data_IF_805182378950
#
_entry.id   IF_805182378950
#
_cell.length_a   1.000
_cell.length_b   1.000
_cell.length_c   1.000
_cell.angle_alpha   90.00
_cell.angle_beta   90.00
_cell.angle_gamma   90.00
#
_symmetry.space_group_name_H-M   'P 1'
#
loop_
_entity.id
_entity.type
_entity.pdbx_description
1 polymer ?
#
# COMPACT_ATOMS: atom_id res chain seq x y z
N UNK A 1 -8.64 -5.78 -26.69
CA UNK A 1 -7.25 -6.62 -26.84
C UNK A 1 -7.59 -6.48 -24.94
N UNK A 2 -7.67 -7.47 -24.94
CA UNK A 2 -8.03 -8.45 -23.37
C UNK A 2 -6.63 -7.96 -22.80
N UNK A 3 -6.13 -6.73 -22.35
CA UNK A 3 -4.44 -7.03 -22.38
C UNK A 3 -3.59 -6.26 -21.15
N UNK A 4 -4.24 -5.81 -20.21
CA UNK A 4 -3.85 -4.94 -18.77
C UNK A 4 -3.99 -5.91 -17.67
N UNK A 5 -2.62 -6.32 -17.35
CA UNK A 5 -2.90 -7.39 -15.96
C UNK A 5 -2.85 -6.64 -14.83
N UNK A 6 -2.90 -5.50 -14.90
CA UNK A 6 -3.48 -3.90 -13.95
C UNK A 6 -4.42 -2.66 -14.40
N UNK A 7 -5.09 -2.77 -13.44
CA UNK A 7 -6.42 -1.67 -13.44
C UNK A 7 -6.29 -0.57 -12.02
N UNK A 8 -6.51 0.69 -12.19
CA UNK A 8 -6.44 1.43 -11.48
C UNK A 8 -8.03 2.38 -11.61
N UNK A 9 -8.84 2.63 -10.33
CA UNK A 9 -10.26 2.57 -10.47
C UNK A 9 -9.86 3.74 -9.72
N UNK A 10 -10.50 5.31 -9.40
CA UNK A 10 -10.84 6.20 -8.43
C UNK A 10 -9.49 6.98 -8.34
N UNK A 11 -8.66 7.25 -9.56
CA UNK A 11 -7.40 8.32 -9.58
C UNK A 11 -8.37 9.71 -9.70
N UNK A 12 -9.34 9.91 -9.83
CA UNK A 12 -9.65 11.34 -9.88
C UNK A 12 -10.02 11.96 -8.24
N UNK A 13 -9.70 10.83 -7.41
CA UNK A 13 -10.33 11.13 -6.16
C UNK A 13 -8.70 11.55 -5.23
N UNK A 14 -7.90 11.43 -5.98
CA UNK A 14 -6.37 12.17 -5.88
C UNK A 14 -6.55 13.38 -5.46
N UNK A 15 -6.81 14.18 -4.68
CA UNK A 15 -6.16 15.68 -4.68
C UNK A 15 -4.95 16.38 -5.96
N UNK A 16 -5.59 17.25 -6.99
CA UNK A 16 -4.16 18.27 -7.34
C UNK A 16 -3.36 18.68 -6.72
N UNK A 17 -3.56 18.90 -5.57
CA UNK A 17 -2.57 18.84 -4.29
C UNK A 17 -1.84 18.39 -3.59
N UNK A 18 -1.39 18.43 -2.33
CA UNK A 18 -0.81 17.12 -1.22
C UNK A 18 -1.35 16.24 -0.88
N UNK A 19 -0.88 15.38 -0.90
CA UNK A 19 -1.39 14.08 0.12
C UNK A 19 -1.12 12.72 0.80
N UNK A 20 -1.46 12.32 1.74
CA UNK A 20 -0.95 11.28 1.91
C UNK A 20 -1.26 9.99 1.31
N UNK A 21 -1.37 9.35 0.37
CA UNK A 21 -1.61 7.53 0.33
C UNK A 21 -1.41 6.63 1.08
N UNK A 22 -2.53 6.10 2.09
CA UNK A 22 -2.45 5.34 3.00
C UNK A 22 -2.29 3.83 2.08
N UNK A 23 -1.63 2.73 2.24
CA UNK A 23 -2.03 1.50 1.46
C UNK A 23 -1.86 0.33 2.35
N UNK A 24 -2.47 -0.77 1.96
CA UNK A 24 -2.39 -2.05 2.49
C UNK A 24 -0.98 -2.26 1.57
N UNK A 25 -0.13 -3.08 2.75
CA UNK A 25 1.24 -3.65 2.18
C UNK A 25 0.80 -5.24 1.83
N UNK A 26 1.34 -5.51 0.86
CA UNK A 26 1.24 -6.50 -0.39
C UNK A 26 2.67 -7.43 -0.08
N UNK A 27 2.70 -9.04 0.23
CA UNK A 27 3.96 -9.56 -0.10
C UNK A 27 4.86 -8.99 -0.56
N UNK A 28 4.85 -8.41 -2.07
CA UNK A 28 5.52 -7.31 -2.28
C UNK A 28 5.07 -6.07 -2.95
N UNK A 29 5.78 -5.06 -3.67
CA UNK A 29 5.34 -3.80 -3.47
C UNK A 29 5.11 -3.36 -4.95
N UNK A 30 4.58 -5.00 -5.80
CA UNK A 30 4.56 -4.51 -7.32
C UNK A 30 3.15 -4.15 -7.68
N UNK A 31 2.25 -3.72 -6.64
CA UNK A 31 0.89 -3.00 -6.97
C UNK A 31 1.19 -1.40 -6.65
N UNK A 32 2.12 -1.49 -5.60
CA UNK A 32 2.57 0.06 -5.53
C UNK A 32 3.05 0.69 -6.69
N UNK A 33 4.11 -0.02 -7.10
CA UNK A 33 4.64 0.49 -8.42
C UNK A 33 4.34 0.73 -9.86
N UNK A 34 2.99 0.11 -9.93
CA UNK A 34 1.93 0.12 -11.52
C UNK A 34 1.28 1.06 -10.49
N UNK A 35 0.50 1.54 -9.90
CA UNK A 35 0.11 2.72 -8.95
C UNK A 35 1.09 3.70 -9.29
N UNK A 36 2.22 3.84 -9.03
CA UNK A 36 3.16 4.92 -9.05
C UNK A 36 3.34 5.38 -10.91
N UNK A 37 3.71 3.87 -11.43
CA UNK A 37 3.77 4.44 -13.04
C UNK A 37 2.27 4.97 -13.92
N UNK A 38 1.06 4.64 -13.54
CA UNK A 38 0.28 4.81 -14.21
C UNK A 38 -0.54 6.27 -13.19
N UNK A 39 0.07 6.67 -11.84
CA UNK A 39 -0.41 8.22 -11.68
C UNK A 39 -0.05 9.00 -12.74
N UNK A 40 1.82 8.64 -12.58
CA UNK A 40 2.97 9.08 -13.70
C UNK A 40 2.34 9.44 -15.03
N UNK A 41 1.51 8.59 -15.86
CA UNK A 41 1.46 8.31 -16.97
C UNK A 41 0.02 8.84 -17.20
N UNK A 42 -0.52 8.85 -16.12
CA UNK A 42 -2.54 9.63 -16.20
C UNK A 42 -2.50 11.02 -15.80
N UNK A 43 -1.58 11.52 -14.76
CA UNK A 43 -1.77 13.05 -14.22
C UNK A 43 -0.49 13.58 -14.05
N UNK A 44 0.84 12.94 -14.76
CA UNK A 44 1.91 13.77 -14.97
C UNK A 44 2.73 13.48 -13.51
N UNK A 45 2.13 12.80 -12.44
CA UNK A 45 2.34 13.25 -10.86
C UNK A 45 3.50 11.86 -10.40
N UNK A 46 4.54 12.53 -9.67
CA UNK A 46 5.24 11.37 -9.03
C UNK A 46 4.18 11.36 -7.55
N UNK A 47 4.63 10.13 -7.00
CA UNK A 47 4.59 9.72 -5.53
C UNK A 47 5.98 9.42 -4.95
N UNK A 48 6.16 10.27 -3.73
CA UNK A 48 7.23 9.49 -2.96
C UNK A 48 6.47 8.52 -2.34
N UNK A 49 7.83 7.86 -1.68
CA UNK A 49 7.41 6.63 -0.32
C UNK A 49 8.42 6.62 0.25
N UNK A 50 7.91 6.05 1.42
CA UNK A 50 9.01 5.63 2.30
C UNK A 50 9.11 3.95 2.77
N UNK A 51 10.54 3.81 2.26
CA UNK A 51 10.93 2.01 2.40
C UNK A 51 11.65 2.18 4.33
N UNK A 52 11.59 0.82 4.52
CA UNK A 52 12.08 0.50 5.22
C UNK A 52 13.82 0.48 5.51
N UNK A 53 14.40 1.17 6.71
CA UNK A 53 16.01 1.03 6.70
C UNK A 53 16.38 -0.04 6.40
N UNK A 54 15.99 -1.36 6.05
CA UNK A 54 16.46 -2.60 5.71
C UNK A 54 17.11 -2.65 4.14
N UNK A 55 15.50 -1.78 3.51
CA UNK A 55 15.90 -1.61 2.02
C UNK A 55 16.80 -1.31 1.70
N UNK A 56 17.18 -0.42 2.19
CA UNK A 56 18.86 0.91 1.77
C UNK A 56 19.84 -0.49 1.93
N UNK A 57 20.07 -1.24 2.85
CA UNK A 57 21.17 -2.24 3.16
C UNK A 57 21.14 -3.30 1.93
N UNK A 58 20.52 -3.24 1.04
CA UNK A 58 20.52 -4.32 -0.16
C UNK A 58 21.59 -3.29 -1.73
N UNK A 59 22.64 -4.40 -1.92
CA UNK A 59 23.31 -4.05 -2.83
C UNK A 59 22.80 -3.90 -4.10
N UNK A 60 22.50 -2.16 -4.87
CA UNK A 60 21.79 -2.31 -6.00
C UNK A 60 20.60 -1.57 -6.12
N UNK A 61 20.09 -1.17 -5.12
CA UNK A 61 18.70 -1.08 -4.91
C UNK A 61 18.50 0.55 -5.19
N UNK A 62 19.17 1.09 -4.28
CA UNK A 62 19.12 2.78 -3.97
C UNK A 62 18.80 3.37 -5.79
N UNK A 63 19.68 3.07 -6.70
CA UNK A 63 18.84 3.99 -8.14
C UNK A 63 17.60 3.54 -8.28
N UNK A 64 17.16 1.85 -7.93
CA UNK A 64 15.63 1.89 -8.36
C UNK A 64 14.95 2.72 -7.07
N UNK A 65 14.96 3.04 -5.86
CA UNK A 65 14.72 4.07 -4.75
C UNK A 65 14.37 5.17 -5.35
N UNK A 66 15.43 6.07 -5.86
CA UNK A 66 15.77 7.13 -6.01
C UNK A 66 15.02 7.13 -7.00
N UNK A 67 14.87 6.68 -8.16
CA UNK A 67 13.92 7.02 -9.40
C UNK A 67 12.18 6.66 -8.77
N UNK A 68 12.07 5.89 -7.76
CA UNK A 68 10.76 5.92 -7.48
C UNK A 68 10.72 6.87 -6.19
N UNK A 69 11.02 7.54 -6.10
CA UNK A 69 11.14 8.57 -4.91
C UNK A 69 11.14 7.86 -3.53
N UNK A 70 11.62 6.70 -3.37
CA UNK A 70 11.46 6.21 -1.92
C UNK A 70 12.60 6.67 -0.91
N UNK A 71 12.22 7.10 -0.05
CA UNK A 71 13.27 7.81 1.21
C UNK A 71 13.58 6.92 2.23
N UNK A 72 14.26 7.35 3.01
CA UNK A 72 14.48 6.80 4.49
C UNK A 72 14.48 8.47 5.39
N UNK A 73 12.43 8.48 5.06
CA UNK A 73 11.61 9.67 5.31
C UNK A 73 12.10 9.48 7.23
N UNK A 74 12.54 10.44 7.64
CA UNK A 74 12.16 10.79 8.87
C UNK A 74 10.80 11.51 9.20
N UNK A 75 10.34 12.16 10.20
CA UNK A 75 8.69 12.19 9.63
C UNK A 75 9.01 13.78 9.79
N UNK A 76 9.43 14.50 10.07
CA UNK A 76 10.37 15.54 9.29
C UNK A 76 10.50 15.72 7.69
N UNK A 77 10.84 15.05 7.30
CA UNK A 77 11.03 15.11 5.94
C UNK A 77 10.16 14.69 5.35
N UNK A 78 8.74 13.69 5.63
CA UNK A 78 7.92 12.98 5.46
C UNK A 78 6.63 14.70 5.36
N UNK A 79 7.04 15.34 6.19
CA UNK A 79 6.27 16.61 6.94
C UNK A 79 6.66 17.53 5.23
N UNK A 80 7.82 17.96 5.08
CA UNK A 80 8.47 18.59 4.33
C UNK A 80 7.96 18.39 2.92
N UNK A 81 7.55 17.07 2.50
CA UNK A 81 7.18 16.59 1.00
C UNK A 81 6.36 17.15 0.84
N UNK A 82 5.04 16.97 2.01
CA UNK A 82 3.59 17.38 1.81
C UNK A 82 3.64 18.34 1.80
N UNK A 83 4.14 19.64 2.49
CA UNK A 83 4.18 20.50 2.29
C UNK A 83 4.68 21.56 1.33
N UNK A 84 5.58 20.54 0.62
CA UNK A 84 6.41 21.29 -1.10
C UNK A 84 4.79 20.82 -2.06
N UNK A 85 3.93 20.02 -1.66
CA UNK A 85 2.84 19.91 -2.55
C UNK A 85 2.54 18.63 -3.18
N UNK A 86 4.07 17.54 -2.93
CA UNK A 86 3.88 16.35 -3.15
C UNK A 86 3.09 15.48 -2.62
N UNK A 87 2.37 14.11 -3.73
CA UNK A 87 1.48 13.20 -2.75
C UNK A 87 3.58 12.14 -2.42
N UNK A 88 2.85 12.21 -0.54
CA UNK A 88 3.57 10.98 -0.16
C UNK A 88 2.67 9.56 0.26
N UNK A 89 3.68 8.18 -0.38
CA UNK A 89 2.58 7.13 0.19
C UNK A 89 3.73 6.02 1.24
N UNK A 90 2.40 5.96 2.14
CA UNK A 90 2.96 5.10 3.32
C UNK A 90 2.32 3.68 3.42
N UNK A 91 2.99 2.83 3.91
CA UNK A 91 1.86 0.96 4.03
C UNK A 91 2.59 1.45 5.89
N UNK A 92 1.67 1.26 6.54
CA UNK A 92 1.53 1.89 8.14
C UNK A 92 2.11 0.45 8.54
N UNK A 93 1.53 -0.97 8.52
CA UNK A 93 2.10 -2.06 8.39
C UNK A 93 3.48 -2.48 7.85
N UNK A 94 4.24 -2.06 7.17
CA UNK A 94 5.09 -2.11 7.02
C UNK A 94 5.65 -3.72 6.43
N UNK A 95 6.83 -3.89 6.72
CA UNK A 95 7.73 -5.59 6.65
C UNK A 95 6.91 -6.42 7.35
N UNK A 96 6.43 -6.36 8.62
CA UNK A 96 5.15 -7.05 9.57
C UNK A 96 4.24 -7.16 8.54
N UNK A 97 3.48 -6.79 8.39
CA UNK A 97 2.46 -6.84 7.13
C UNK A 97 2.97 -7.47 6.16
N UNK A 98 3.71 -7.27 5.42
CA UNK A 98 3.94 -7.63 3.86
C UNK A 98 4.23 -9.73 4.18
N UNK A 99 4.84 -9.60 5.06
CA UNK A 99 4.96 -10.88 5.24
C UNK A 99 4.15 -11.91 6.40
N UNK A 100 3.36 -10.97 7.32
CA UNK A 100 2.79 -12.10 8.42
C UNK A 100 0.91 -11.69 7.85
N UNK A 101 0.56 -10.59 6.70
CA UNK A 101 -0.55 -10.96 6.56
C UNK A 101 -1.32 -11.77 5.24
N UNK A 102 -2.29 -12.61 4.99
CA UNK A 102 -2.86 -13.56 4.77
C UNK A 102 -3.51 -13.45 3.74
N UNK A 103 -4.06 -14.55 3.65
CA UNK A 103 -5.60 -14.93 2.56
C UNK A 103 -6.74 -13.73 3.09
N UNK A 104 -6.49 -13.51 4.15
CA UNK A 104 -7.99 -12.71 5.06
C UNK A 104 -7.31 -11.04 4.96
N UNK A 105 -6.76 -10.90 4.42
CA UNK A 105 -6.12 -9.52 4.00
C UNK A 105 -5.28 -8.76 5.26
N UNK A 106 -5.19 -8.76 6.48
CA UNK A 106 -5.47 -8.33 8.03
C UNK A 106 -4.71 -7.35 8.05
N UNK A 107 -4.86 -6.39 8.52
CA UNK A 107 -3.89 -5.02 8.60
C UNK A 107 -3.13 -5.24 10.07
N UNK A 108 -1.97 -5.41 9.83
CA UNK A 108 -0.87 -5.78 10.70
C UNK A 108 -0.66 -4.44 11.46
N UNK A 109 -1.17 -2.94 11.75
CA UNK A 109 -0.68 -2.16 11.67
C UNK A 109 -0.18 -1.86 13.05
N UNK A 110 -0.60 -2.52 14.54
CA UNK A 110 -0.39 -2.51 15.58
C UNK A 110 -0.65 -0.79 16.39
N UNK A 111 0.19 -0.66 17.14
CA UNK A 111 0.10 0.73 17.62
C UNK A 111 0.63 2.12 16.83
N UNK A 112 1.45 1.69 15.35
CA UNK A 112 1.57 2.40 14.82
C UNK A 112 1.01 3.90 14.32
N UNK A 113 0.89 5.13 14.66
CA UNK A 113 -0.08 5.87 14.24
C UNK A 113 1.04 7.14 13.55
N UNK A 114 1.96 6.88 13.41
CA UNK A 114 2.87 7.63 13.04
C UNK A 114 2.76 8.91 11.78
N UNK A 115 2.34 7.92 10.57
CA UNK A 115 1.70 8.57 9.24
C UNK A 115 0.70 9.20 9.67
N UNK A 116 -0.17 8.97 10.39
CA UNK A 116 -1.39 10.12 10.54
C UNK A 116 -0.97 11.20 11.66
N UNK A 117 0.21 11.15 11.99
CA UNK A 117 0.79 12.60 12.41
C UNK A 117 1.18 13.39 11.68
N UNK A 118 1.36 12.82 10.66
CA UNK A 118 2.64 13.45 9.96
C UNK A 118 1.54 13.78 8.91
N UNK A 119 0.11 13.44 8.33
CA UNK A 119 -0.59 14.13 7.30
C UNK A 119 -1.50 15.03 8.49
N UNK A 120 -1.51 14.98 9.99
CA UNK A 120 -1.66 16.35 10.50
C UNK A 120 -0.96 17.56 10.63
N UNK A 121 0.80 16.86 11.16
CA UNK A 121 1.34 18.23 11.00
C UNK A 121 1.48 19.09 9.36
N UNK A 122 1.61 18.11 8.09
CA UNK A 122 1.40 18.35 6.83
C UNK A 122 -0.04 19.06 6.66
N UNK A 123 -0.88 19.04 7.21
CA UNK A 123 -2.75 19.47 6.93
C UNK A 123 -2.86 19.34 5.63
N UNK A 124 -2.60 17.87 5.67
CA UNK A 124 -2.74 17.23 4.19
C UNK A 124 -4.17 15.88 4.66
N UNK A 125 -5.08 15.91 3.49
CA UNK A 125 -5.71 14.76 3.40
C UNK A 125 -5.06 13.31 3.51
N UNK A 126 -5.52 12.04 3.92
CA UNK A 126 -5.34 10.65 3.78
C UNK A 126 -6.02 9.96 2.64
N UNK A 127 -5.87 9.80 1.77
CA UNK A 127 -5.71 9.28 1.20
C UNK A 127 -5.84 7.51 1.17
N UNK A 128 -7.00 6.57 1.15
CA UNK A 128 -6.72 5.01 1.56
C UNK A 128 -7.05 4.56 -0.09
N UNK A 129 -5.99 3.65 0.27
CA UNK A 129 -5.85 2.64 -1.25
C UNK A 129 -5.60 1.01 -0.77
N UNK A 130 -6.52 0.82 -1.56
CA UNK A 130 -6.27 -1.18 -1.68
C UNK A 130 -5.91 -1.77 -2.89
N UNK A 131 -5.21 -2.37 -3.16
CA UNK A 131 -5.61 -3.19 -4.12
C UNK A 131 -5.55 -4.86 -4.20
N UNK A 132 -7.06 -5.49 -4.98
CA UNK A 132 -7.48 -6.54 -5.22
C UNK A 132 -6.46 -7.77 -5.92
N UNK A 133 -6.49 -8.91 -5.23
CA UNK A 133 -5.44 -10.03 -5.50
C UNK A 133 -4.05 -10.00 -5.02
N UNK A 134 -3.74 -9.31 -3.82
CA UNK A 134 -2.24 -8.57 -4.22
C UNK A 134 -1.84 -10.23 -3.26
N UNK A 135 -2.50 -10.88 -2.42
CA UNK A 135 -2.17 -12.18 -2.01
C UNK A 135 -2.61 -12.95 -2.65
N UNK A 136 -3.54 -13.27 -3.82
CA UNK A 136 -3.03 -14.24 -4.79
C UNK A 136 -1.59 -14.05 -5.83
N UNK A 137 -1.93 -12.99 -6.08
CA UNK A 137 -0.19 -12.98 -7.18
C UNK A 137 1.03 -13.53 -6.14
N UNK A 138 0.79 -12.94 -5.12
CA UNK A 138 2.27 -13.49 -4.30
C UNK A 138 2.19 -13.77 -2.62
N UNK A 139 2.52 -14.95 -2.11
CA UNK A 139 2.42 -15.14 -0.78
C UNK A 139 3.54 -15.02 0.31
N UNK A 140 3.39 -15.64 1.28
CA UNK A 140 4.98 -15.34 1.78
C UNK A 140 4.58 -17.04 2.82
N UNK A 141 5.59 -17.57 3.18
CA UNK A 141 5.36 -18.32 4.28
C UNK A 141 5.31 -17.99 6.06
N UNK A 142 5.11 -16.95 6.12
CA UNK A 142 4.64 -16.07 7.46
C UNK A 142 4.01 -16.90 8.32
N UNK A 143 3.17 -18.26 7.90
CA UNK A 143 2.21 -18.77 8.56
C UNK A 143 2.72 -20.21 9.42
N UNK A 144 3.81 -20.29 9.03
CA UNK A 144 5.04 -20.94 9.63
C UNK A 144 5.83 -20.01 10.98
N UNK A 145 5.37 -20.59 11.65
CA UNK A 145 5.57 -20.46 13.27
C UNK A 145 7.02 -20.05 14.02
N UNK A 146 7.97 -21.41 13.07
CA UNK A 146 9.36 -20.74 13.05
C UNK A 146 10.22 -19.60 12.31
N UNK A 147 9.38 -19.35 11.36
CA UNK A 147 9.58 -17.95 10.34
C UNK A 147 9.19 -16.64 11.55
N UNK A 148 7.62 -16.59 11.93
CA UNK A 148 7.57 -15.70 12.76
C UNK A 148 8.23 -15.40 13.66
N UNK A 149 8.61 -16.77 14.67
CA UNK A 149 9.20 -16.59 15.55
C UNK A 149 11.11 -15.46 15.80
N UNK A 150 11.55 -16.29 14.41
CA UNK A 150 13.05 -15.72 13.84
C UNK A 150 12.78 -13.85 13.29
N UNK A 151 11.61 -13.45 12.59
CA UNK A 151 11.47 -12.77 12.41
C UNK A 151 11.44 -11.82 13.55
N UNK A 152 10.38 -11.86 15.06
CA UNK A 152 10.42 -11.11 15.90
C UNK A 152 11.63 -11.14 16.65
N UNK A 153 12.32 -12.45 16.73
CA UNK A 153 13.47 -11.98 17.15
C UNK A 153 14.92 -11.22 16.84
N UNK A 154 15.18 -11.43 15.46
CA UNK A 154 15.99 -10.98 14.22
C UNK A 154 15.81 -9.64 13.86
N UNK A 155 14.62 -9.38 13.45
CA UNK A 155 14.23 -8.28 12.64
C UNK A 155 14.36 -8.46 11.14
N UNK A 156 14.98 -9.64 11.00
CA UNK A 156 15.38 -9.87 9.68
C UNK A 156 14.70 -10.72 8.66
N UNK A 157 14.77 -10.04 7.22
CA UNK A 157 13.41 -10.23 6.93
C UNK A 157 13.49 -11.71 5.89
N UNK A 158 13.69 -12.84 6.73
CA UNK A 158 14.20 -14.15 6.20
C UNK A 158 12.76 -14.98 5.73
N UNK A 159 11.91 -14.08 5.20
CA UNK A 159 10.52 -15.17 5.34
C UNK A 159 10.43 -15.13 3.09
N UNK A 160 10.29 -16.44 3.31
CA UNK A 160 10.36 -16.72 2.06
C UNK A 160 9.11 -16.39 1.40
N UNK A 161 8.98 -15.59 -0.07
CA UNK A 161 7.75 -15.69 -0.68
C UNK A 161 8.19 -16.75 -1.76
N UNK A 162 6.55 -16.78 -1.90
CA UNK A 162 6.02 -17.90 -3.31
C UNK A 162 5.13 -17.23 -4.00
N UNK A 163 5.24 -17.14 -5.68
CA UNK A 163 4.48 -16.47 -6.18
C UNK A 163 4.59 -16.07 -7.76
N UNK A 164 4.32 -14.95 -8.26
CA UNK A 164 4.40 -14.53 -9.31
C UNK A 164 3.09 -14.83 -10.35
N UNK A 165 2.17 -15.57 -9.95
CA UNK A 165 0.93 -16.22 -10.37
C UNK A 165 0.25 -14.82 -11.21
N UNK A 166 -0.10 -14.83 -12.28
CA UNK A 166 -0.56 -14.54 -13.60
C UNK A 166 -2.27 -13.68 -13.15
N UNK A 167 -2.42 -13.57 -11.99
CA UNK A 167 -3.99 -12.76 -11.47
C UNK A 167 -4.18 -11.68 -12.09
N UNK A 168 -4.68 -10.82 -12.01
CA UNK A 168 -5.05 -9.24 -12.28
C UNK A 168 -5.16 -8.40 -10.84
N UNK A 169 -4.55 -7.32 -10.99
CA UNK A 169 -3.98 -6.59 -9.76
C UNK A 169 -5.41 -5.31 -10.15
N UNK A 170 -6.35 -4.98 -9.61
CA UNK A 170 -7.09 -3.73 -9.53
C UNK A 170 -7.14 -2.95 -8.22
N UNK A 171 -6.61 -1.79 -8.40
CA UNK A 171 -6.07 -0.81 -7.37
C UNK A 171 -7.27 0.04 -7.07
N UNK A 172 -7.74 0.51 -5.57
CA UNK A 172 -8.83 1.13 -6.05
C UNK A 172 -8.74 2.50 -4.79
N UNK A 173 -8.73 3.48 -5.35
CA UNK A 173 -8.75 4.74 -4.60
C UNK A 173 -9.68 5.12 -3.74
N UNK A 174 -9.78 5.11 -2.44
CA UNK A 174 -10.65 5.33 -1.62
C UNK A 174 -10.90 7.15 -1.59
N UNK A 175 -12.49 7.38 -0.96
CA UNK A 175 -12.29 8.92 -0.93
C UNK A 175 -11.51 9.22 0.20
N UNK A 176 -11.20 10.74 -0.42
CA UNK A 176 -10.54 11.24 0.82
C UNK A 176 -10.46 11.65 2.52
N UNK A 177 -9.78 11.25 3.35
CA UNK A 177 -10.18 11.87 4.60
C UNK A 177 -9.63 12.71 5.05
N UNK A 178 -10.60 14.09 4.95
CA UNK A 178 -9.95 15.42 5.10
C UNK A 178 -9.29 15.87 6.23
N UNK A 179 -8.32 16.81 6.22
CA UNK A 179 -7.85 17.31 7.27
C UNK A 179 -8.96 17.80 8.23
N UNK A 180 -8.66 17.75 9.72
CA UNK A 180 -9.30 18.30 10.69
C UNK A 180 -8.42 18.74 11.84
N UNK A 181 -8.60 19.96 12.55
CA UNK A 181 -7.81 20.08 13.37
C UNK A 181 -7.87 19.67 14.56
N UNK A 182 -9.13 18.81 14.97
CA UNK A 182 -9.71 18.75 16.00
C UNK A 182 -9.49 16.73 16.37
N UNK A 183 -9.17 16.50 15.05
CA UNK A 183 -8.38 14.70 15.08
C UNK A 183 -7.44 14.38 15.56
N UNK A 184 -6.98 13.66 16.34
CA UNK A 184 -6.02 12.83 17.16
C UNK A 184 -5.48 12.02 16.12
N UNK A 185 -3.75 11.94 16.12
CA UNK A 185 -3.33 11.19 14.94
C UNK A 185 -3.93 9.51 15.32
N UNK A 186 -4.67 9.17 16.85
CA UNK A 186 -5.27 7.65 16.87
C UNK A 186 -6.28 7.67 16.33
N UNK A 187 -7.17 8.13 16.58
CA UNK A 187 -8.48 8.52 15.37
C UNK A 187 -8.34 8.43 14.11
N UNK A 188 -7.35 9.50 13.55
CA UNK A 188 -7.31 9.47 12.40
C UNK A 188 -6.64 8.16 11.70
N UNK A 189 -5.63 7.68 12.23
CA UNK A 189 -5.28 6.36 11.83
C UNK A 189 -6.35 5.27 12.09
N UNK A 190 -7.77 4.97 12.94
CA UNK A 190 -8.37 4.18 12.98
C UNK A 190 -9.40 4.63 11.93
N UNK A 191 -9.50 5.91 11.23
CA UNK A 191 -10.53 6.22 10.38
C UNK A 191 -9.45 5.99 8.69
N UNK A 192 -8.38 6.05 8.70
CA UNK A 192 -7.93 5.43 7.56
C UNK A 192 -7.72 4.12 7.67
N UNK A 193 -7.61 3.10 8.49
CA UNK A 193 -7.53 1.98 8.39
C UNK A 193 -8.94 1.56 8.08
N UNK A 194 -10.15 2.06 8.67
CA UNK A 194 -11.36 1.59 8.65
C UNK A 194 -11.81 1.53 6.79
N UNK A 195 -11.44 2.76 6.46
CA UNK A 195 -11.49 3.00 5.21
C UNK A 195 -10.45 2.34 4.46
N UNK A 196 -9.93 1.53 4.98
CA UNK A 196 -8.94 0.86 3.62
C UNK A 196 -9.41 -0.84 3.96
N UNK A 197 -9.99 -0.72 5.01
CA UNK A 197 -11.00 -2.64 5.08
C UNK A 197 -12.24 -2.36 4.84
N UNK A 198 -13.19 -1.27 4.42
CA UNK A 198 -14.27 -0.82 3.89
C UNK A 198 -13.75 -0.98 1.98
N UNK A 199 -12.68 -0.78 1.36
CA UNK A 199 -12.53 -1.22 0.32
C UNK A 199 -12.42 -2.42 0.17
N UNK A 200 -11.21 -3.00 0.89
CA UNK A 200 -11.24 -4.65 1.06
C UNK A 200 -12.47 -5.29 0.77
N UNK A 201 -13.25 -4.95 1.98
CA UNK A 201 -14.62 -5.97 2.07
C UNK A 201 -15.42 -5.42 0.31
N UNK A 202 -15.26 -4.62 -0.04
CA UNK A 202 -16.14 -4.14 -1.35
C UNK A 202 -15.24 -4.75 -2.07
N UNK A 203 -14.09 -4.95 -2.33
CA UNK A 203 -13.48 -5.14 -3.77
C UNK A 203 -12.84 -6.50 -3.49
N UNK A 204 -13.02 -7.26 -2.29
CA UNK A 204 -11.87 -8.78 -1.85
C UNK A 204 -12.77 -9.56 -1.49
N UNK A 205 -12.71 -10.98 -2.22
CA UNK A 205 -13.60 -11.61 -1.62
C UNK A 205 -12.27 -12.39 -0.59
N UNK A 206 -12.65 -12.54 0.65
CA UNK A 206 -11.77 -13.31 1.78
C UNK A 206 -12.34 -14.94 2.51
N UNK A 207 -11.96 -15.63 2.66
CA UNK A 207 -10.39 -15.95 2.53
C UNK A 207 -10.37 -15.78 0.82
N UNK A 208 -8.92 -14.97 0.43
CA UNK A 208 -8.34 -15.17 -0.59
C UNK A 208 -7.99 -16.55 -1.05
N UNK A 209 -8.14 -16.64 -3.21
CA UNK A 209 -7.91 -18.24 -3.48
C UNK A 209 -7.27 -17.91 -4.49
N UNK A 210 -6.80 -18.69 -5.09
CA UNK A 210 -5.76 -18.25 -6.31
C UNK A 210 -6.26 -18.35 -7.18
N UNK A 211 -7.13 -19.49 -7.52
CA UNK A 211 -7.68 -20.14 -8.80
C UNK A 211 -8.98 -19.44 -8.83
N UNK A 212 -9.51 -18.97 -8.51
CA UNK A 212 -10.56 -17.46 -8.33
C UNK A 212 -10.27 -16.28 -9.01
N UNK A 213 -8.81 -16.02 -8.43
CA UNK A 213 -8.20 -14.81 -8.74
C UNK A 213 -7.46 -14.73 -10.21
N UNK A 214 -7.75 -16.26 -10.37
CA UNK A 214 -7.09 -16.23 -12.17
C UNK A 214 -8.33 -16.15 -13.13
N UNK A 215 -9.02 -16.98 -12.43
CA UNK A 215 -10.55 -16.75 -13.38
C UNK A 215 -11.34 -15.32 -13.37
N UNK A 216 -10.92 -14.91 -12.40
CA UNK A 216 -11.32 -12.94 -12.47
C UNK A 216 -10.48 -12.19 -13.37
N UNK A 217 -9.58 -13.10 -13.63
CA UNK A 217 -8.55 -12.33 -14.73
C UNK A 217 -9.29 -12.02 -16.00
N UNK A 218 -9.98 -13.26 -16.85
CA UNK A 218 -10.98 -13.00 -17.68
C UNK A 218 -12.28 -12.72 -17.24
N UNK A 219 -12.95 -12.52 -16.58
CA UNK A 219 -13.60 -11.89 -15.95
C UNK A 219 -14.13 -10.35 -16.39
N UNK A 220 -14.98 -10.06 -17.76
CA UNK A 220 -15.29 -8.81 -17.52
C UNK A 220 -15.90 -8.53 -16.75
N UNK A 221 -15.67 -8.11 -16.00
CA UNK A 221 -16.75 -7.42 -14.96
C UNK A 221 -17.13 -5.81 -15.54
N UNK A 222 -18.43 -5.85 -15.45
CA UNK A 222 -19.47 -5.05 -16.22
C UNK A 222 -18.93 -3.62 -14.87
N UNK A 223 -18.84 -2.87 -15.36
CA UNK A 223 -18.75 -1.14 -15.01
C UNK A 223 -19.99 -0.99 -14.00
N UNK A 224 -20.01 -1.13 -12.56
CA UNK A 224 -21.33 -0.79 -11.31
C UNK A 224 -20.51 0.57 -11.52
N UNK A 225 -21.52 1.46 -11.53
CA UNK A 225 -21.38 2.91 -11.53
C UNK A 225 -20.93 3.51 -9.99
#
# INVERSE_FOLDING_TARGET
MAGNGYELHGVEKIPEGPGLIVYYHGATPIDYLYFMARLCNQKGRLCHSVADHFTFKIPGIKLLLDIFGVMHGGREECVQILKNGHLLGVSPGGVREAFFSDENYNLLWGNRKGFAQVAIDAKVPIIPMFTQNLREGYRTLGKIWSFRWLYEYSRLPVVPLYGGFPVKFRTYIGDPIPYDPNVTAAELAEKAKTAIQSLRDRHQKTPGNILRALLERFDKHQKDD
#
